data_IF_535082087300
#
_entry.id   IF_535082087300
#
_cell.length_a   1.000
_cell.length_b   1.000
_cell.length_c   1.000
_cell.angle_alpha   90.00
_cell.angle_beta   90.00
_cell.angle_gamma   90.00
#
_symmetry.space_group_name_H-M   'P 1'
#
loop_
_entity.id
_entity.type
_entity.pdbx_description
1 polymer ?
#
# COMPACT_ATOMS: atom_id res chain seq x y z
N UNK A 1 -10.86 -55.58 2.51
CA UNK A 1 -10.59 -54.22 2.04
C UNK A 1 -10.87 -53.14 3.12
N UNK A 2 -9.87 -52.47 2.70
CA UNK A 2 -9.83 -51.19 3.95
C UNK A 2 -9.98 -49.84 2.85
N UNK A 3 -10.93 -49.02 3.86
CA UNK A 3 -11.05 -47.95 2.74
C UNK A 3 -10.20 -46.90 2.01
N UNK A 4 -10.04 -46.49 1.38
CA UNK A 4 -8.94 -45.39 1.59
C UNK A 4 -9.84 -44.28 1.95
N UNK A 5 -8.92 -43.46 2.39
CA UNK A 5 -9.36 -41.52 3.45
C UNK A 5 -9.52 -40.79 2.14
N UNK A 6 -10.64 -40.12 2.42
CA UNK A 6 -10.44 -39.00 1.06
C UNK A 6 -9.54 -37.58 1.68
N UNK A 7 -8.76 -37.24 0.88
CA UNK A 7 -7.67 -35.99 1.33
C UNK A 7 -8.57 -34.67 1.09
N UNK A 8 -8.88 -34.07 1.57
CA UNK A 8 -9.63 -32.45 1.45
C UNK A 8 -8.91 -31.63 0.97
N UNK A 9 -9.80 -30.53 0.00
CA UNK A 9 -9.26 -29.40 -0.25
C UNK A 9 -8.40 -29.15 -1.43
N UNK A 10 -8.96 -28.84 -2.72
CA UNK A 10 -8.60 -27.89 -4.00
C UNK A 10 -9.51 -26.54 -3.41
N UNK A 11 -8.66 -25.39 -3.33
CA UNK A 11 -9.48 -24.03 -3.03
C UNK A 11 -9.80 -23.82 -4.46
N UNK A 12 -11.22 -23.33 -4.94
CA UNK A 12 -11.53 -23.14 -5.97
C UNK A 12 -10.30 -21.91 -6.94
N UNK A 13 -10.29 -22.77 -7.81
CA UNK A 13 -9.47 -21.91 -8.96
C UNK A 13 -10.52 -21.99 -9.96
N UNK A 14 -11.00 -20.38 -10.10
CA UNK A 14 -12.43 -19.79 -10.73
C UNK A 14 -11.28 -19.74 -12.16
N UNK A 15 -11.91 -20.75 -13.31
CA UNK A 15 -11.22 -20.48 -14.62
C UNK A 15 -12.15 -19.53 -15.01
N UNK A 16 -11.79 -18.17 -15.03
CA UNK A 16 -11.91 -17.38 -15.77
C UNK A 16 -11.31 -17.37 -17.51
N UNK A 17 -12.56 -17.33 -18.30
CA UNK A 17 -12.08 -17.85 -19.77
C UNK A 17 -12.79 -16.52 -19.88
N UNK A 18 -11.93 -15.79 -21.16
CA UNK A 18 -11.70 -14.58 -21.49
C UNK A 18 -12.75 -14.54 -23.05
N UNK A 19 -12.93 -13.97 -23.63
CA UNK A 19 -13.19 -13.76 -24.65
C UNK A 19 -13.04 -13.04 -26.13
N UNK A 20 -12.51 -13.16 -26.79
CA UNK A 20 -11.85 -12.50 -28.14
C UNK A 20 -12.69 -11.10 -28.19
N UNK A 21 -11.82 -10.11 -28.31
CA UNK A 21 -12.18 -8.58 -28.23
C UNK A 21 -12.73 -8.15 -26.78
N UNK A 22 -12.44 -9.10 -25.76
CA UNK A 22 -13.01 -8.41 -24.63
C UNK A 22 -11.58 -7.38 -24.27
N UNK A 23 -11.78 -6.16 -23.86
CA UNK A 23 -10.95 -5.17 -23.21
C UNK A 23 -10.57 -5.62 -21.35
N UNK A 24 -9.56 -5.67 -21.39
CA UNK A 24 -8.53 -5.95 -20.28
C UNK A 24 -7.54 -5.67 -19.90
N UNK A 25 -7.10 -5.43 -18.38
CA UNK A 25 -5.86 -4.55 -18.29
C UNK A 25 -4.47 -6.24 -17.40
N UNK A 26 -3.30 -5.61 -18.22
CA UNK A 26 -2.30 -6.37 -17.84
C UNK A 26 -1.53 -5.10 -17.09
N UNK A 27 -0.96 -5.78 -16.01
CA UNK A 27 -0.41 -4.52 -15.11
C UNK A 27 0.46 -4.18 -15.41
N UNK A 28 1.52 -4.66 -16.47
CA UNK A 28 2.68 -4.07 -16.64
C UNK A 28 2.66 -3.38 -17.84
N UNK A 29 1.87 -3.97 -18.92
CA UNK A 29 1.55 -3.06 -20.50
C UNK A 29 0.26 -2.12 -20.55
N UNK A 30 -0.63 -2.23 -19.36
CA UNK A 30 -2.01 -1.47 -19.56
C UNK A 30 -2.85 -2.22 -19.85
N UNK A 31 -3.97 -1.09 -20.49
CA UNK A 31 -5.02 -1.68 -21.03
C UNK A 31 -5.18 -2.22 -22.29
N UNK A 32 -5.26 -3.24 -22.64
CA UNK A 32 -5.07 -4.22 -24.20
C UNK A 32 -6.51 -4.97 -24.11
N UNK A 33 -6.27 -5.21 -25.63
CA UNK A 33 -7.73 -6.64 -25.87
C UNK A 33 -7.27 -7.79 -26.04
N UNK A 34 -7.98 -9.17 -26.06
CA UNK A 34 -7.64 -10.05 -26.26
C UNK A 34 -7.99 -10.16 -28.25
N UNK A 35 -7.07 -10.36 -28.64
CA UNK A 35 -7.13 -10.41 -29.76
C UNK A 35 -7.31 -11.86 -30.44
N UNK A 36 -6.74 -13.27 -29.46
CA UNK A 36 -7.19 -14.53 -30.00
C UNK A 36 -6.55 -15.37 -28.98
N UNK A 37 -7.23 -16.78 -28.63
CA UNK A 37 -6.35 -17.76 -27.96
C UNK A 37 -5.85 -19.16 -29.07
N UNK A 38 -4.63 -19.06 -28.96
CA UNK A 38 -3.96 -19.97 -29.34
C UNK A 38 -3.60 -21.44 -28.54
N UNK A 39 -3.44 -22.61 -28.94
CA UNK A 39 -3.16 -23.57 -28.53
C UNK A 39 -1.95 -24.05 -28.99
N UNK A 40 -1.21 -24.18 -27.98
CA UNK A 40 0.25 -24.86 -27.87
C UNK A 40 0.84 -25.93 -27.73
N UNK A 41 1.16 -26.90 -28.21
CA UNK A 41 1.62 -28.03 -27.55
C UNK A 41 3.27 -28.00 -27.48
N UNK A 42 3.89 -27.57 -26.14
CA UNK A 42 5.66 -28.10 -25.69
C UNK A 42 5.50 -29.16 -24.90
N UNK A 43 6.41 -30.12 -25.38
CA UNK A 43 6.82 -31.35 -24.71
C UNK A 43 5.37 -32.51 -24.23
N UNK A 44 4.70 -32.49 -24.97
CA UNK A 44 3.54 -33.26 -25.38
C UNK A 44 2.48 -32.87 -23.94
N UNK A 45 2.59 -31.72 -23.36
CA UNK A 45 1.74 -30.63 -22.86
C UNK A 45 0.88 -30.01 -24.08
N UNK A 46 -0.43 -29.74 -24.03
CA UNK A 46 -0.95 -29.18 -24.14
C UNK A 46 -1.52 -27.64 -23.55
N UNK A 47 -1.50 -26.09 -24.06
CA UNK A 47 -1.74 -25.09 -22.94
C UNK A 47 -2.24 -24.10 -23.75
N UNK A 48 -3.50 -23.49 -23.32
CA UNK A 48 -3.78 -22.77 -24.20
C UNK A 48 -3.11 -20.87 -23.73
N UNK A 49 -2.26 -20.34 -24.79
CA UNK A 49 -2.04 -19.25 -24.61
C UNK A 49 -2.98 -17.89 -25.06
N UNK A 50 -3.35 -16.73 -24.30
CA UNK A 50 -4.17 -15.93 -24.54
C UNK A 50 -3.23 -14.79 -25.67
N UNK A 51 -3.60 -13.97 -26.37
CA UNK A 51 -2.77 -13.21 -26.95
C UNK A 51 -3.50 -11.54 -26.63
N UNK A 52 -2.63 -10.59 -25.87
CA UNK A 52 -3.71 -9.24 -25.22
C UNK A 52 -2.86 -8.57 -26.24
N UNK A 53 -3.43 -7.20 -26.99
CA UNK A 53 -2.53 -6.57 -28.10
C UNK A 53 -3.22 -4.87 -27.05
N UNK A 54 -1.82 -4.85 -27.07
CA UNK A 54 -1.94 -3.19 -26.46
C UNK A 54 -1.31 -2.05 -28.15
N UNK A 55 -1.68 -0.99 -27.39
CA UNK A 55 -1.06 0.34 -28.48
C UNK A 55 0.07 -0.13 -29.05
N UNK A 56 0.90 -0.49 -28.35
CA UNK A 56 2.62 -0.42 -28.63
C UNK A 56 2.99 -2.05 -27.96
N UNK A 57 2.55 -3.00 -27.63
CA UNK A 57 2.84 -4.36 -27.17
C UNK A 57 1.72 -5.62 -27.57
N UNK A 58 2.50 -6.71 -28.01
CA UNK A 58 1.59 -7.39 -27.60
C UNK A 58 2.38 -9.35 -26.67
N UNK A 59 0.78 -8.84 -26.12
CA UNK A 59 2.07 -10.08 -24.98
C UNK A 59 1.15 -11.65 -25.33
N UNK A 60 1.69 -12.61 -25.08
CA UNK A 60 1.27 -13.65 -25.24
C UNK A 60 1.46 -14.44 -23.67
N UNK A 61 0.10 -15.00 -23.07
CA UNK A 61 -0.38 -15.46 -21.59
C UNK A 61 -0.84 -16.84 -21.40
N UNK A 62 0.18 -17.79 -20.75
CA UNK A 62 -0.36 -19.46 -21.04
C UNK A 62 -1.68 -18.64 -19.87
N UNK A 63 -2.83 -20.02 -20.14
CA UNK A 63 -3.92 -20.01 -19.19
C UNK A 63 -3.51 -20.31 -17.88
N UNK A 64 -2.75 -20.77 -17.26
CA UNK A 64 -2.04 -21.35 -16.25
C UNK A 64 -2.02 -19.94 -14.94
N UNK A 65 -1.53 -18.54 -15.88
CA UNK A 65 -0.60 -17.39 -15.32
C UNK A 65 -1.45 -16.65 -15.39
N UNK A 66 -2.66 -16.47 -15.89
CA UNK A 66 -3.71 -15.32 -16.12
C UNK A 66 -4.20 -14.52 -14.81
N UNK A 67 -4.36 -15.01 -13.99
CA UNK A 67 -4.45 -15.11 -12.49
C UNK A 67 -3.08 -14.33 -11.64
N UNK A 68 -2.48 -15.34 -12.11
CA UNK A 68 -0.74 -14.89 -11.27
C UNK A 68 -0.44 -13.77 -11.59
N UNK A 69 -0.68 -12.88 -12.86
CA UNK A 69 -0.24 -11.59 -13.61
C UNK A 69 -0.99 -11.01 -13.54
N UNK A 70 -2.28 -10.97 -12.67
CA UNK A 70 -3.08 -9.89 -12.36
C UNK A 70 -3.81 -9.29 -13.40
N UNK A 71 -4.11 -10.29 -14.58
CA UNK A 71 -5.34 -10.02 -15.62
C UNK A 71 -6.82 -9.58 -15.13
N UNK A 72 -6.93 -8.77 -15.59
CA UNK A 72 -8.57 -8.01 -14.94
C UNK A 72 -9.34 -7.59 -16.14
N UNK A 73 -10.60 -7.24 -15.65
CA UNK A 73 -11.24 -6.15 -15.95
C UNK A 73 -10.56 -4.78 -16.33
N UNK A 74 -10.95 -3.86 -16.69
CA UNK A 74 -10.76 -2.45 -16.66
C UNK A 74 -11.77 -1.86 -15.48
N UNK A 75 -11.25 -0.88 -14.68
CA UNK A 75 -12.50 -0.20 -13.69
C UNK A 75 -13.76 0.25 -14.14
N UNK A 76 -14.28 0.17 -13.39
CA UNK A 76 -15.77 1.04 -13.99
C UNK A 76 -16.12 2.42 -13.49
N UNK A 77 -16.52 3.14 -13.98
CA UNK A 77 -16.80 4.53 -13.73
C UNK A 77 -17.00 4.72 -12.21
N UNK A 78 -17.72 3.57 -11.56
CA UNK A 78 -18.00 3.95 -10.04
C UNK A 78 -16.45 3.72 -9.47
N UNK A 79 -15.84 2.73 -9.89
CA UNK A 79 -14.86 2.50 -8.98
C UNK A 79 -13.68 3.18 -9.32
N UNK A 80 -13.44 4.24 -10.29
CA UNK A 80 -13.05 5.67 -10.65
C UNK A 80 -13.22 6.67 -9.74
N UNK A 81 -14.57 6.93 -9.51
CA UNK A 81 -14.85 7.78 -8.12
C UNK A 81 -14.56 7.52 -6.74
N UNK A 82 -14.62 6.09 -6.58
CA UNK A 82 -14.32 5.74 -4.97
C UNK A 82 -12.51 5.82 -5.27
N UNK A 83 -12.02 5.14 -6.06
CA UNK A 83 -10.60 5.64 -5.98
C UNK A 83 -10.18 7.41 -6.06
N UNK A 84 -10.48 8.09 -6.04
CA UNK A 84 -10.68 9.19 -6.58
C UNK A 84 -10.99 9.98 -4.68
N UNK A 85 -12.19 9.13 -3.97
CA UNK A 85 -12.40 9.42 -2.58
C UNK A 85 -11.43 9.11 -2.19
N UNK A 86 -10.58 7.95 -2.17
CA UNK A 86 -9.90 6.98 -1.71
C UNK A 86 -8.35 7.80 -1.73
N UNK A 87 -8.19 8.32 -2.81
CA UNK A 87 -6.27 9.42 -2.83
C UNK A 87 -6.79 10.78 -1.90
N UNK A 88 -7.65 11.34 -1.75
CA UNK A 88 -7.90 12.33 -0.58
C UNK A 88 -7.95 12.10 0.87
N UNK A 89 -8.18 11.07 1.12
CA UNK A 89 -7.63 10.18 2.40
C UNK A 89 -6.41 10.40 2.78
N UNK A 90 -6.21 11.33 3.93
CA UNK A 90 -4.92 10.81 4.64
C UNK A 90 -4.21 9.92 5.12
N UNK A 91 -3.08 9.59 4.97
CA UNK A 91 -2.26 8.61 5.68
C UNK A 91 -0.85 9.01 6.25
N UNK A 92 -0.57 7.70 7.11
CA UNK A 92 0.44 7.80 7.51
C UNK A 92 1.54 7.07 7.51
N UNK A 93 2.46 6.92 6.10
CA UNK A 93 2.96 5.80 6.29
C UNK A 93 3.95 5.38 7.11
N UNK A 94 4.39 4.00 7.18
CA UNK A 94 5.21 3.20 8.72
C UNK A 94 6.09 3.25 8.06
N UNK A 95 7.52 3.24 8.57
CA UNK A 95 8.65 2.77 7.57
C UNK A 95 9.11 1.47 8.59
N UNK A 96 8.90 0.03 7.76
CA UNK A 96 9.66 -1.10 7.82
C UNK A 96 10.80 -0.85 7.43
N UNK A 97 11.77 -2.43 7.35
CA UNK A 97 13.10 -3.01 6.71
C UNK A 97 12.81 -2.44 5.47
N UNK A 98 13.56 -1.75 4.99
CA UNK A 98 13.52 -1.14 3.63
C UNK A 98 13.50 -2.33 2.40
N UNK A 99 14.04 -3.04 2.49
CA UNK A 99 13.93 -4.68 1.64
C UNK A 99 13.07 -4.77 1.32
N UNK A 100 12.09 -4.98 2.45
CA UNK A 100 10.83 -5.95 3.10
C UNK A 100 9.62 -5.04 2.09
N UNK A 101 10.01 -3.56 2.71
CA UNK A 101 9.17 -2.72 2.49
C UNK A 101 9.17 -2.74 1.08
N UNK A 102 10.41 -2.64 0.28
CA UNK A 102 10.53 -2.54 -1.58
C UNK A 102 10.03 -3.38 -2.02
N UNK A 103 9.88 -4.46 -1.81
CA UNK A 103 9.50 -5.66 -2.00
C UNK A 103 7.92 -5.54 -2.03
N UNK A 104 7.25 -5.70 -0.75
CA UNK A 104 6.03 -5.34 -1.06
C UNK A 104 6.00 -4.50 -1.93
N UNK A 105 6.01 -3.08 -2.27
CA UNK A 105 5.54 -2.24 -2.92
C UNK A 105 6.35 -3.01 -4.41
N UNK A 106 6.73 -3.18 -4.63
CA UNK A 106 6.73 -4.02 -6.41
C UNK A 106 5.44 -5.43 -6.08
N UNK A 107 5.36 -6.01 -5.54
CA UNK A 107 4.27 -6.99 -5.61
C UNK A 107 2.90 -6.41 -5.25
N UNK A 108 2.42 -5.01 -4.99
CA UNK A 108 1.59 -4.16 -5.00
C UNK A 108 1.49 -3.97 -6.10
N UNK A 109 2.58 -3.61 -7.06
CA UNK A 109 2.04 -2.94 -8.69
C UNK A 109 2.02 -4.41 -9.42
N UNK A 110 2.89 -5.36 -9.12
CA UNK A 110 2.46 -6.80 -9.73
C UNK A 110 1.58 -7.33 -9.97
N UNK A 111 0.54 -6.69 -8.46
CA UNK A 111 -0.84 -7.41 -8.79
C UNK A 111 -2.21 -7.21 -9.14
N UNK A 112 -1.80 -5.64 -9.66
CA UNK A 112 -2.54 -5.33 -10.94
C UNK A 112 -3.84 -4.12 -10.13
N UNK A 113 -3.91 -4.66 -8.76
CA UNK A 113 -5.06 -4.00 -8.04
C UNK A 113 -5.08 -2.63 -7.58
N UNK A 114 -5.97 -1.94 -8.05
CA UNK A 114 -6.10 -0.52 -8.43
C UNK A 114 -6.67 0.34 -7.03
N UNK A 115 -7.01 -0.57 -6.21
CA UNK A 115 -7.05 0.18 -4.49
C UNK A 115 -5.70 -0.09 -3.64
N UNK A 116 -5.32 -1.19 -3.92
CA UNK A 116 -3.96 -1.30 -3.29
C UNK A 116 -2.48 -0.33 -4.04
N UNK A 117 -2.61 -0.22 -4.79
CA UNK A 117 -2.24 1.05 -5.73
C UNK A 117 -2.17 2.09 -5.51
N UNK A 118 -3.06 2.69 -5.58
CA UNK A 118 -3.65 4.17 -5.06
C UNK A 118 -3.18 4.23 -3.04
N UNK A 119 -3.18 3.01 -2.40
CA UNK A 119 -2.93 3.34 -1.09
C UNK A 119 -1.27 3.25 -1.20
N UNK A 120 -0.47 2.65 -2.30
CA UNK A 120 0.84 3.08 -2.20
C UNK A 120 1.05 4.14 -2.99
N UNK A 121 0.63 4.78 -3.94
CA UNK A 121 1.09 6.12 -4.34
C UNK A 121 0.35 6.97 -3.33
N UNK A 122 -0.09 6.98 -2.41
CA UNK A 122 -0.74 8.04 -1.34
C UNK A 122 0.21 8.31 -0.32
N UNK A 123 1.24 6.88 0.08
CA UNK A 123 2.00 6.44 1.14
C UNK A 123 3.47 6.96 0.73
N UNK A 124 3.59 7.01 -0.63
CA UNK A 124 4.91 7.11 -1.22
C UNK A 124 5.02 8.54 -1.40
N UNK A 125 3.90 9.52 -1.96
CA UNK A 125 3.56 10.83 -2.15
C UNK A 125 4.09 11.69 -0.53
N UNK A 126 3.28 10.89 0.20
CA UNK A 126 3.56 11.32 1.50
C UNK A 126 5.04 10.87 2.17
N UNK A 127 5.76 10.38 1.68
CA UNK A 127 7.31 10.12 1.71
C UNK A 127 7.90 11.08 1.11
N UNK A 128 7.37 11.40 0.16
CA UNK A 128 8.01 12.42 -0.90
C UNK A 128 7.67 13.93 -0.50
N UNK A 129 6.59 14.38 0.39
CA UNK A 129 6.54 15.86 0.96
C UNK A 129 7.69 15.59 2.10
N UNK A 130 7.85 14.32 2.87
CA UNK A 130 8.72 14.44 4.13
C UNK A 130 10.52 14.64 3.48
N UNK A 131 10.33 14.70 2.13
CA UNK A 131 11.99 14.28 1.89
C UNK A 131 12.65 12.90 2.38
N UNK A 132 11.43 12.00 2.57
CA UNK A 132 12.17 10.31 3.06
C UNK A 132 11.85 9.48 2.26
N UNK A 133 11.41 9.96 0.49
CA UNK A 133 11.47 9.11 -0.67
C UNK A 133 12.47 8.50 -0.93
N UNK A 134 13.26 7.07 -1.46
CA UNK A 134 14.30 6.78 -1.82
C UNK A 134 14.48 6.62 -3.32
N UNK A 135 15.04 6.45 -4.09
CA UNK A 135 15.35 6.79 -5.56
C UNK A 135 14.51 5.75 -5.76
N UNK A 136 15.22 4.38 -5.70
CA UNK A 136 14.01 3.17 -5.89
C UNK A 136 13.00 3.68 -5.57
N UNK A 137 12.02 4.17 -4.83
CA UNK A 137 11.33 4.13 -4.31
C UNK A 137 10.20 5.28 -5.10
N UNK A 138 10.76 6.41 -5.84
CA UNK A 138 10.51 7.38 -6.86
C UNK A 138 9.91 6.63 -8.13
N UNK A 139 10.64 5.34 -8.67
CA UNK A 139 10.55 5.36 -10.14
C UNK A 139 9.10 4.14 -9.83
N UNK A 140 9.48 3.13 -8.35
CA UNK A 140 7.38 2.66 -8.66
C UNK A 140 6.59 3.73 -8.02
N UNK A 141 6.89 5.38 -7.76
CA UNK A 141 5.23 6.30 -7.56
C UNK A 141 5.19 6.70 -8.51
N UNK A 142 6.30 6.90 -9.96
CA UNK A 142 5.95 7.35 -11.34
C UNK A 142 5.24 6.43 -11.84
N UNK A 143 5.86 5.03 -11.88
CA UNK A 143 4.80 3.95 -12.26
C UNK A 143 3.74 3.90 -11.79
N UNK A 144 3.27 3.74 -10.61
CA UNK A 144 1.73 3.80 -9.93
C UNK A 144 0.96 5.00 -10.36
N UNK A 145 1.52 5.93 -10.50
CA UNK A 145 0.91 6.93 -10.73
C UNK A 145 0.95 6.90 -12.75
N UNK A 146 1.46 6.37 -13.50
CA UNK A 146 1.05 6.52 -14.84
C UNK A 146 0.31 5.33 -15.14
N UNK A 147 0.18 3.95 -14.21
CA UNK A 147 -0.82 2.76 -14.42
C UNK A 147 -1.99 3.48 -13.77
N UNK A 148 -2.28 4.40 -13.08
CA UNK A 148 -3.95 4.90 -12.48
C UNK A 148 -4.10 5.80 -13.35
N UNK A 149 -3.30 6.48 -14.48
CA UNK A 149 -3.58 7.74 -15.32
C UNK A 149 -4.11 6.82 -16.27
N UNK A 150 -3.76 6.09 -17.02
CA UNK A 150 -3.32 5.14 -18.12
C UNK A 150 -5.46 4.54 -18.12
N UNK A 151 -5.68 3.76 -16.99
CA UNK A 151 -6.24 3.46 -16.78
C UNK A 151 -7.71 4.28 -16.35
N UNK A 152 -7.82 5.21 -15.62
CA UNK A 152 -8.77 6.19 -15.69
C UNK A 152 -8.80 6.98 -16.82
N UNK A 153 -7.70 7.05 -17.77
CA UNK A 153 -8.03 7.89 -18.76
C UNK A 153 -8.41 7.15 -19.63
N UNK A 154 -8.57 5.90 -19.85
CA UNK A 154 -9.55 5.19 -20.96
C UNK A 154 -10.83 4.96 -20.33
N UNK A 155 -10.93 4.66 -18.97
CA UNK A 155 -12.57 4.37 -18.37
C UNK A 155 -12.84 5.74 -18.65
N UNK A 156 -12.72 6.97 -18.67
CA UNK A 156 -13.52 8.33 -18.46
C UNK A 156 -13.39 9.20 -19.97
N UNK A 157 -12.37 8.19 -20.81
CA UNK A 157 -12.36 8.72 -22.37
C UNK A 157 -11.58 10.29 -22.71
N UNK A 158 -10.72 10.76 -21.41
CA UNK A 158 -10.04 11.97 -20.85
C UNK A 158 -8.57 12.13 -21.49
N UNK A 159 -8.44 13.14 -21.61
CA UNK A 159 -6.60 13.03 -21.89
C UNK A 159 -5.79 12.57 -20.31
N UNK A 160 -5.38 12.04 -21.09
CA UNK A 160 -4.07 11.36 -19.90
C UNK A 160 -3.47 12.94 -19.34
N UNK A 161 -3.17 13.89 -19.78
CA UNK A 161 -2.29 15.29 -19.03
C UNK A 161 -3.26 15.64 -18.15
N UNK A 162 -4.81 15.15 -18.55
CA UNK A 162 -6.01 16.12 -17.53
C UNK A 162 -6.34 15.34 -16.27
N UNK A 163 -6.36 13.76 -16.25
CA UNK A 163 -6.23 13.12 -15.25
C UNK A 163 -4.99 13.40 -14.50
N UNK A 164 -4.00 13.23 -15.39
CA UNK A 164 -2.54 13.59 -14.32
C UNK A 164 -2.76 14.30 -13.28
N UNK A 165 -2.82 15.43 -14.32
CA UNK A 165 -2.97 16.66 -12.87
C UNK A 165 -4.32 16.55 -11.97
N UNK A 166 -5.22 15.66 -12.50
CA UNK A 166 -6.18 15.86 -11.40
C UNK A 166 -5.89 14.79 -10.17
N UNK A 167 -4.81 13.94 -10.48
CA UNK A 167 -4.79 12.41 -9.26
C UNK A 167 -3.49 13.56 -8.72
N UNK A 168 -2.36 14.52 -8.94
CA UNK A 168 -1.28 15.40 -8.35
C UNK A 168 -2.05 16.06 -7.60
N UNK A 169 -3.41 16.95 -8.23
CA UNK A 169 -4.29 17.72 -7.35
C UNK A 169 -4.85 17.04 -6.21
N UNK A 170 -5.17 16.12 -5.91
CA UNK A 170 -6.19 14.87 -5.29
C UNK A 170 -5.19 14.61 -4.27
N UNK A 171 -3.72 14.46 -4.23
CA UNK A 171 -2.36 14.14 -3.30
C UNK A 171 -2.03 15.46 -2.91
N UNK A 172 -2.13 16.90 -3.42
CA UNK A 172 -1.88 17.50 -2.96
C UNK A 172 -3.01 18.07 -1.84
N UNK A 173 -3.94 18.02 -2.19
CA UNK A 173 -5.35 18.24 -1.13
C UNK A 173 -5.27 17.08 0.32
N UNK A 174 -5.02 15.90 -0.32
CA UNK A 174 -4.47 14.78 0.75
C UNK A 174 -3.75 15.31 1.87
N UNK A 175 -2.51 16.13 1.69
CA UNK A 175 -1.28 16.41 2.22
C UNK A 175 -2.00 17.82 2.95
N UNK A 176 -2.23 18.66 2.29
CA UNK A 176 -2.98 19.75 3.34
C UNK A 176 -4.03 19.53 4.31
N UNK A 177 -4.31 18.91 3.85
CA UNK A 177 -5.79 18.09 5.03
C UNK A 177 -4.50 17.21 5.90
N UNK A 178 -3.35 16.28 6.38
CA UNK A 178 -3.29 15.39 6.61
C UNK A 178 -2.49 16.67 7.54
N UNK A 179 -1.29 17.56 7.08
CA UNK A 179 -0.76 18.83 8.01
C UNK A 179 -1.60 19.89 9.05
N UNK A 180 -2.95 20.42 8.11
CA UNK A 180 -3.90 20.84 8.70
C UNK A 180 -4.35 19.90 10.56
N UNK A 181 -4.45 18.86 9.92
CA UNK A 181 -5.27 17.84 11.09
C UNK A 181 -4.56 17.37 12.30
N UNK A 182 -2.88 17.39 11.89
CA UNK A 182 -1.86 17.56 12.56
C UNK A 182 -1.59 18.59 13.84
N UNK A 183 -1.84 19.76 12.84
CA UNK A 183 -1.55 21.17 13.60
C UNK A 183 -2.85 21.17 14.86
N UNK A 184 -4.37 20.96 13.99
CA UNK A 184 -5.25 20.97 15.16
C UNK A 184 -5.38 20.14 16.18
N UNK A 185 -4.37 19.51 15.99
CA UNK A 185 -4.44 18.00 17.40
C UNK A 185 -3.39 18.43 18.49
N UNK A 186 -2.25 19.37 17.48
CA UNK A 186 -0.95 19.64 18.37
C UNK A 186 -1.59 21.27 19.42
N UNK A 187 -2.73 22.06 18.85
CA UNK A 187 -3.18 23.22 19.73
C UNK A 187 -3.85 22.21 20.77
N UNK A 188 -4.84 21.19 20.41
CA UNK A 188 -5.73 20.82 21.20
C UNK A 188 -5.08 19.92 22.76
N UNK A 189 -3.90 19.59 22.20
CA UNK A 189 -2.53 18.78 23.39
C UNK A 189 -2.35 19.67 24.15
N UNK A 190 -1.54 20.99 23.40
CA UNK A 190 -1.40 21.98 24.07
C UNK A 190 -1.86 23.06 24.86
N UNK A 191 -3.38 23.10 25.07
CA UNK A 191 -4.83 23.36 25.83
C UNK A 191 -5.18 22.37 26.83
N UNK A 192 -4.78 21.37 26.87
CA UNK A 192 -5.14 20.26 28.12
C UNK A 192 -4.14 20.71 29.65
N UNK A 193 -4.78 21.73 30.78
CA UNK A 193 -3.88 22.17 31.94
C UNK A 193 -3.61 20.94 32.45
N UNK A 194 -2.43 20.87 33.03
CA UNK A 194 -1.29 20.18 33.95
C UNK A 194 -2.11 20.54 35.14
N UNK A 195 -2.90 19.52 35.59
CA UNK A 195 -3.25 19.75 36.89
C UNK A 195 -2.05 19.07 37.71
N UNK A 196 -1.64 20.36 38.08
CA UNK A 196 -0.27 19.65 39.77
C UNK A 196 0.71 21.24 39.82
N UNK A 197 -0.34 21.97 40.53
CA UNK A 197 0.59 23.22 41.01
C UNK A 197 0.40 23.04 42.67
N UNK A 198 1.51 23.12 43.04
CA UNK A 198 1.73 23.47 44.56
C UNK A 198 0.48 24.25 45.54
N UNK A 199 0.30 23.35 46.82
CA UNK A 199 0.00 24.32 47.79
C UNK A 199 0.72 23.41 49.37
N UNK A 200 1.43 24.46 49.90
CA UNK A 200 2.38 24.65 50.37
C UNK A 200 1.71 25.52 51.79
N UNK A 201 1.38 24.57 53.08
CA UNK A 201 1.15 25.31 54.15
C UNK A 201 1.70 24.01 55.12
N UNK A 202 2.37 24.81 55.79
CA UNK A 202 3.39 23.66 57.13
C UNK A 202 2.50 23.39 58.53
N UNK A 203 3.68 23.11 59.36
CA UNK A 203 2.76 22.82 60.72
C UNK A 203 2.22 21.44 61.70
N UNK A 204 2.72 20.86 62.16
CA UNK A 204 3.30 20.59 63.30
C UNK A 204 4.55 19.60 63.93
N UNK A 205 5.53 19.45 64.62
CA UNK A 205 6.19 18.74 65.83
C UNK A 205 5.02 17.57 66.52
N UNK A 206 5.45 16.58 67.27
CA UNK A 206 6.57 16.06 67.53
C UNK A 206 6.37 14.66 67.72
N UNK A 207 7.28 13.72 67.81
CA UNK A 207 8.13 12.67 68.58
C UNK A 207 9.32 11.58 68.49
N UNK A 208 10.13 11.95 69.15
CA UNK A 208 11.63 11.66 69.17
C UNK A 208 11.42 10.05 69.02
N UNK A 209 12.43 9.32 68.28
CA UNK A 209 13.22 8.09 68.89
C UNK A 209 14.65 8.07 68.51
N UNK A 210 15.59 8.68 69.15
CA UNK A 210 17.15 8.36 69.39
C UNK A 210 17.61 7.07 68.16
N UNK A 211 18.85 8.12 67.51
CA UNK A 211 19.89 7.74 66.50
C UNK A 211 20.93 6.86 68.03
N UNK A 212 21.68 5.61 68.09
CA UNK A 212 23.26 5.75 67.82
C UNK A 212 24.14 5.07 66.73
N UNK A 213 24.84 5.69 66.55
CA UNK A 213 26.24 5.31 65.83
C UNK A 213 27.23 5.74 66.91
N UNK A 214 28.51 5.21 66.59
CA UNK A 214 29.04 4.05 65.50
C UNK A 214 29.96 3.27 66.90
N UNK A 215 30.96 2.39 66.20
CA UNK A 215 32.10 1.98 66.60
C UNK A 215 32.59 1.06 65.44
N UNK A 216 33.48 1.69 64.49
CA UNK A 216 34.78 1.74 64.64
C UNK A 216 35.47 0.24 63.37
N UNK A 217 35.77 0.78 62.59
CA UNK A 217 37.26 -0.40 62.14
C UNK A 217 38.46 -0.10 62.63
N UNK A 218 38.92 -1.41 62.18
CA UNK A 218 40.42 -0.78 61.19
C UNK A 218 40.92 -1.97 60.03
N UNK A 219 41.67 -0.95 59.39
CA UNK A 219 42.23 -1.82 58.14
C UNK A 219 43.29 -2.71 58.53
N UNK A 220 43.55 -3.72 57.85
CA UNK A 220 44.97 -4.05 57.16
C UNK A 220 44.95 -5.07 56.02
N UNK A 221 45.48 -4.00 55.39
CA UNK A 221 46.77 -4.89 54.15
C UNK A 221 47.32 -6.10 54.23
N UNK A 222 46.61 -6.88 53.39
CA UNK A 222 47.74 -7.97 52.54
C UNK A 222 47.64 -8.13 51.26
#
# INVERSE_FOLDING_TARGET
>A
MPKKKKDPTKKDEQTVDYKIGETLVEPTVGVCQLEGIRRINMDGKEENYYIFKAQNARVLVPKSQLHKRGIRAPMTKEDVKKIFAFLKIPVSPTRSDARIQYMSYRNVMKSGDPQKITKLLRDLYTLDQLDELKGKEREIMDQARRFLCDEIAFVREASKTSIMERINESLRTMYKKKVQKEREKAKKQASTPSAANMDDLAFKEDEEFAIPEPDEEPESVI
#
